data_IF_682191589373
#
_entry.id   IF_682191589373
#
_cell.length_a   1.000
_cell.length_b   1.000
_cell.length_c   1.000
_cell.angle_alpha   90.00
_cell.angle_beta   90.00
_cell.angle_gamma   90.00
#
_symmetry.space_group_name_H-M   'P 1'
#
loop_
_entity.id
_entity.type
_entity.pdbx_description
1 polymer ?
#
# COMPACT_ATOMS: atom_id res chain seq x y z
N UNK A 1 4.79 -6.07 -7.31
CA UNK A 1 3.55 -5.39 -7.80
C UNK A 1 3.76 -4.05 -7.11
N UNK A 2 4.70 -3.41 -6.56
CA UNK A 2 4.84 -1.86 -6.20
C UNK A 2 5.12 -1.00 -7.39
N UNK A 3 6.17 -1.68 -8.30
CA UNK A 3 7.14 -0.48 -9.15
C UNK A 3 5.88 0.12 -9.89
N UNK A 4 4.95 -0.88 -10.24
CA UNK A 4 3.93 -0.68 -11.38
C UNK A 4 3.01 0.62 -11.07
N UNK A 5 2.84 1.09 -9.68
CA UNK A 5 1.87 1.87 -8.79
C UNK A 5 3.10 3.35 -9.08
N UNK A 6 4.13 3.19 -8.55
CA UNK A 6 5.36 3.90 -8.58
C UNK A 6 5.03 4.87 -10.03
N UNK A 7 5.49 3.91 -11.15
CA UNK A 7 5.55 4.89 -12.37
C UNK A 7 4.24 5.41 -12.72
N UNK A 8 3.06 4.79 -12.34
CA UNK A 8 1.57 5.52 -12.92
C UNK A 8 1.80 6.85 -11.84
N UNK A 9 1.96 7.10 -10.68
CA UNK A 9 1.77 7.95 -9.29
C UNK A 9 2.84 9.12 -9.63
N UNK A 10 3.97 9.06 -10.60
CA UNK A 10 5.24 9.91 -10.84
C UNK A 10 4.26 10.49 -12.22
N UNK A 11 3.53 9.73 -12.95
CA UNK A 11 3.15 10.17 -14.43
C UNK A 11 2.04 10.85 -14.01
N UNK A 12 0.88 10.62 -13.16
CA UNK A 12 -0.39 11.39 -12.81
C UNK A 12 -0.79 11.83 -11.92
N UNK A 13 -0.06 12.56 -11.29
CA UNK A 13 0.08 13.67 -10.00
C UNK A 13 -0.73 12.83 -8.51
N UNK A 14 -0.38 11.52 -8.52
CA UNK A 14 -1.25 10.22 -7.54
C UNK A 14 -0.31 10.66 -6.52
N UNK A 15 -0.95 10.94 -5.41
CA UNK A 15 -0.81 11.60 -3.91
C UNK A 15 -1.63 10.07 -3.03
N UNK A 16 -0.52 9.91 -1.92
CA UNK A 16 -1.13 9.12 -0.95
C UNK A 16 -2.17 10.42 -0.10
N UNK A 17 -2.84 9.72 0.23
CA UNK A 17 -4.06 10.39 0.84
C UNK A 17 -4.68 9.87 2.57
N UNK A 18 -4.45 8.87 2.70
CA UNK A 18 -4.61 8.38 3.99
C UNK A 18 -3.84 6.69 3.94
N UNK A 19 -3.67 6.56 5.17
CA UNK A 19 -3.26 4.44 5.26
C UNK A 19 -3.74 3.92 6.44
N UNK A 20 -4.11 3.21 6.13
CA UNK A 20 -5.13 1.63 7.39
C UNK A 20 -3.82 0.96 7.67
N UNK A 21 -4.47 0.22 8.68
CA UNK A 21 -4.37 -0.81 9.32
C UNK A 21 -4.97 -1.56 10.07
N UNK A 22 -5.94 -2.82 9.40
CA UNK A 22 -6.82 -3.10 10.11
C UNK A 22 -6.91 -4.90 10.15
N UNK A 23 -6.84 -5.53 10.97
CA UNK A 23 -6.82 -7.50 10.88
C UNK A 23 -5.40 -7.74 10.37
N UNK A 24 -4.56 -7.36 10.75
CA UNK A 24 -3.25 -7.84 9.89
C UNK A 24 -3.29 -7.25 8.22
N UNK A 25 -3.71 -6.56 8.03
CA UNK A 25 -3.94 -5.90 6.40
C UNK A 25 -3.32 -4.41 6.29
N UNK A 26 -2.39 -3.61 6.19
CA UNK A 26 -1.99 -2.56 5.74
C UNK A 26 -2.53 -2.22 4.53
N UNK A 27 -3.12 -0.87 4.18
CA UNK A 27 -3.71 -0.14 3.25
C UNK A 27 -3.45 0.89 2.84
N UNK A 28 -3.30 1.02 1.87
CA UNK A 28 -2.64 2.67 1.26
C UNK A 28 -3.88 3.42 0.46
N UNK A 29 -4.27 4.48 0.67
CA UNK A 29 -5.47 4.80 -0.38
C UNK A 29 -4.63 6.13 -1.15
N UNK A 30 -5.04 5.72 -2.51
CA UNK A 30 -4.46 7.49 -3.43
C UNK A 30 -5.38 7.65 -4.22
N UNK A 31 -4.94 9.04 -4.35
CA UNK A 31 -6.03 9.92 -5.26
C UNK A 31 -5.26 10.58 -6.80
N UNK A 32 -5.56 10.42 -7.45
CA UNK A 32 -5.59 10.82 -9.06
C UNK A 32 -6.12 12.89 -8.86
N UNK A 33 -5.42 13.42 -8.97
CA UNK A 33 -5.71 14.62 -8.71
C UNK A 33 -6.18 15.35 -9.94
N UNK A 34 -5.90 14.29 -11.49
CA UNK A 34 -6.55 15.35 -12.68
C UNK A 34 -7.74 14.57 -13.19
N UNK A 35 -8.30 13.20 -12.81
CA UNK A 35 -9.42 12.43 -13.05
C UNK A 35 -10.28 12.18 -11.47
N UNK A 36 -9.71 12.47 -10.30
CA UNK A 36 -10.77 12.18 -9.58
C UNK A 36 -10.27 11.09 -8.70
N UNK A 37 -9.95 9.79 -9.53
CA UNK A 37 -10.31 8.80 -9.38
C UNK A 37 -9.36 8.30 -8.24
N UNK A 38 -9.62 7.32 -7.56
CA UNK A 38 -9.37 6.66 -6.42
C UNK A 38 -8.84 5.29 -6.29
N UNK A 39 -7.69 5.09 -5.84
CA UNK A 39 -7.40 3.71 -5.80
C UNK A 39 -6.36 2.80 -4.20
N UNK A 40 -6.94 1.78 -4.36
CA UNK A 40 -6.70 0.68 -3.12
C UNK A 40 -5.65 0.20 -3.14
N UNK A 41 -4.53 0.53 -1.99
CA UNK A 41 -3.56 -0.82 -2.54
C UNK A 41 -3.27 -1.67 -0.93
N UNK A 42 -3.64 -2.93 -0.89
CA UNK A 42 -3.46 -3.66 0.53
C UNK A 42 -2.59 -4.26 0.53
N UNK A 43 -1.35 -4.69 1.39
CA UNK A 43 -1.04 -5.65 1.90
C UNK A 43 -1.29 -6.63 2.96
N UNK A 44 -0.99 -7.63 2.91
CA UNK A 44 -1.35 -8.84 3.92
C UNK A 44 0.52 -8.73 4.85
N UNK A 45 -0.10 -8.09 5.81
CA UNK A 45 0.97 -8.07 7.20
C UNK A 45 1.04 -9.64 7.47
N UNK A 46 2.63 -10.24 6.66
CA UNK A 46 2.62 -11.15 7.50
C UNK A 46 2.95 -11.73 8.57
N UNK A 47 2.61 -12.00 9.67
CA UNK A 47 2.60 -12.20 11.06
C UNK A 47 3.73 -12.55 10.90
N UNK A 48 5.34 -11.89 11.06
CA UNK A 48 6.39 -13.11 11.64
C UNK A 48 5.85 -13.81 12.48
N UNK A 49 5.85 -15.21 12.41
CA UNK A 49 6.09 -16.16 13.66
C UNK A 49 7.44 -15.87 14.00
N UNK A 50 7.78 -14.96 14.87
CA UNK A 50 8.89 -15.60 15.46
C UNK A 50 9.45 -17.04 15.54
N UNK A 51 10.40 -17.04 14.10
CA UNK A 51 11.79 -18.01 14.07
C UNK A 51 12.26 -17.93 15.72
N UNK A 52 12.29 -18.20 17.12
CA UNK A 52 13.08 -18.37 17.76
C UNK A 52 13.76 -19.77 17.57
N UNK A 53 14.66 -19.68 16.91
CA UNK A 53 15.42 -20.78 16.91
C UNK A 53 16.42 -20.58 18.10
N UNK A 54 15.68 -21.78 19.24
CA UNK A 54 16.77 -22.32 20.02
C UNK A 54 17.48 -22.88 19.47
N UNK A 55 19.00 -22.87 19.20
CA UNK A 55 19.93 -23.90 19.26
C UNK A 55 21.34 -22.90 20.14
#
# INVERSE_FOLDING_TARGET
>A
MAEQLHQYARVHEIVPVESWRKDGVEGWLFRNKENQTIFVETAELMRETSALEFS
#
